data_IF_785619695192
#
_entry.id   IF_785619695192
#
_cell.length_a   1.000
_cell.length_b   1.000
_cell.length_c   1.000
_cell.angle_alpha   90.00
_cell.angle_beta   90.00
_cell.angle_gamma   90.00
#
_symmetry.space_group_name_H-M   'P 1'
#
loop_
_entity.id
_entity.type
_entity.pdbx_description
1 polymer ?
#
# COMPACT_ATOMS: atom_id res chain seq x y z
N UNK A 1 15.87 28.60 -8.97
CA UNK A 1 14.69 28.04 -9.81
C UNK A 1 14.35 27.09 -9.20
N UNK A 2 13.88 26.56 -8.08
CA UNK A 2 12.11 26.48 -8.11
C UNK A 2 11.44 25.37 -7.58
N UNK A 3 12.29 24.44 -7.97
CA UNK A 3 11.48 22.78 -7.45
C UNK A 3 11.93 22.45 -6.08
N UNK A 4 11.46 21.57 -4.99
CA UNK A 4 12.31 21.63 -3.36
C UNK A 4 13.03 20.09 -4.17
N UNK A 5 14.47 19.81 -3.76
CA UNK A 5 14.96 18.59 -3.86
C UNK A 5 14.54 17.28 -4.16
N UNK A 6 13.46 17.08 -2.95
CA UNK A 6 13.10 15.80 -2.86
C UNK A 6 11.83 15.65 -3.78
N UNK A 7 11.31 16.46 -4.52
CA UNK A 7 10.73 16.32 -5.48
C UNK A 7 11.00 16.13 -6.47
N UNK A 8 12.09 16.51 -6.96
CA UNK A 8 12.96 16.27 -8.18
C UNK A 8 13.49 15.18 -7.97
N UNK A 9 14.42 14.83 -6.99
CA UNK A 9 15.09 13.45 -6.81
C UNK A 9 14.06 12.17 -7.04
N UNK A 10 12.75 12.20 -6.70
CA UNK A 10 11.18 11.13 -6.60
C UNK A 10 10.99 10.98 -8.23
N UNK A 11 10.89 12.35 -8.95
CA UNK A 11 10.54 12.74 -9.81
C UNK A 11 11.45 11.79 -11.05
N UNK A 12 12.82 11.55 -10.48
CA UNK A 12 14.11 11.01 -11.36
C UNK A 12 13.64 9.33 -10.78
N UNK A 13 13.81 9.00 -9.44
CA UNK A 13 13.64 7.43 -9.68
C UNK A 13 11.92 7.11 -10.50
N UNK A 14 11.18 7.83 -10.47
CA UNK A 14 9.32 7.19 -10.89
C UNK A 14 9.99 7.27 -12.31
N UNK A 15 10.78 8.01 -13.09
CA UNK A 15 11.57 7.97 -14.34
C UNK A 15 12.38 6.58 -14.51
N UNK A 16 13.06 6.64 -14.29
CA UNK A 16 14.02 5.59 -14.16
C UNK A 16 13.18 4.34 -13.75
N UNK A 17 12.70 4.20 -12.92
CA UNK A 17 11.51 2.43 -12.42
C UNK A 17 10.66 2.40 -13.80
N UNK A 18 9.87 3.42 -14.38
CA UNK A 18 8.61 3.21 -15.00
C UNK A 18 9.58 2.76 -16.66
N UNK A 19 10.82 2.91 -16.59
CA UNK A 19 11.53 2.98 -17.97
C UNK A 19 11.86 1.55 -17.92
N UNK A 20 12.40 1.27 -16.78
CA UNK A 20 13.10 -0.43 -17.09
C UNK A 20 11.53 -1.30 -16.69
N UNK A 21 10.98 -0.90 -16.25
CA UNK A 21 9.55 -1.68 -16.40
C UNK A 21 9.21 -2.24 -17.46
N UNK A 22 8.96 -1.10 -18.26
CA UNK A 22 8.82 -0.87 -19.89
C UNK A 22 9.46 -1.76 -20.89
N UNK A 23 10.59 -1.99 -20.07
CA UNK A 23 12.12 -2.69 -21.22
C UNK A 23 11.69 -3.59 -20.90
N UNK A 24 11.34 -4.31 -19.84
CA UNK A 24 10.83 -5.05 -19.21
C UNK A 24 9.70 -6.18 -19.60
N UNK A 25 8.68 -5.17 -20.71
CA UNK A 25 7.27 -5.45 -21.45
C UNK A 25 6.06 -5.39 -20.18
N UNK A 26 6.86 -5.39 -18.94
CA UNK A 26 5.82 -5.11 -17.87
C UNK A 26 4.61 -4.18 -17.96
N UNK A 27 3.15 -4.53 -17.87
CA UNK A 27 2.29 -3.57 -17.98
C UNK A 27 1.54 -2.66 -16.45
N UNK A 28 2.01 -1.14 -16.33
CA UNK A 28 1.46 -0.75 -15.20
C UNK A 28 0.01 -0.19 -15.45
N UNK A 29 -0.92 -0.79 -14.27
CA UNK A 29 -2.62 0.31 -14.75
C UNK A 29 -2.42 1.75 -14.07
N UNK A 30 -2.53 2.44 -14.67
CA UNK A 30 -2.39 3.91 -14.58
C UNK A 30 -3.51 4.15 -13.33
N UNK A 31 -4.40 3.36 -13.49
CA UNK A 31 -5.65 3.66 -12.68
C UNK A 31 -5.82 3.10 -10.80
N UNK A 32 -4.55 2.36 -11.01
CA UNK A 32 -3.89 1.49 -9.66
C UNK A 32 -2.74 1.97 -9.16
N UNK A 33 -1.89 3.47 -9.98
CA UNK A 33 -0.06 3.67 -9.73
C UNK A 33 -1.14 4.68 -8.74
N UNK A 34 0.04 4.57 -7.68
CA UNK A 34 0.26 5.25 -6.94
C UNK A 34 1.34 6.37 -6.64
N UNK A 35 1.79 7.51 -7.46
CA UNK A 35 3.11 8.35 -7.49
C UNK A 35 2.33 9.54 -6.76
N UNK A 36 3.72 10.35 -6.66
CA UNK A 36 3.70 11.68 -5.68
C UNK A 36 2.87 11.93 -4.61
N UNK A 37 2.18 10.74 -3.99
CA UNK A 37 1.05 10.69 -2.62
C UNK A 37 1.94 10.98 -1.37
N UNK A 38 1.61 11.59 -0.61
CA UNK A 38 2.24 11.43 0.86
C UNK A 38 2.06 10.31 1.60
N UNK A 39 0.78 9.58 1.51
CA UNK A 39 0.69 8.35 1.95
C UNK A 39 0.21 7.04 0.82
N UNK A 40 0.30 5.94 0.92
CA UNK A 40 0.57 5.02 -0.19
C UNK A 40 0.08 3.96 0.79
N UNK A 41 -0.90 2.88 -0.05
CA UNK A 41 -0.62 1.80 0.10
C UNK A 41 0.08 0.72 -0.55
N UNK A 42 0.70 -0.30 0.44
CA UNK A 42 1.22 -1.46 0.37
C UNK A 42 1.38 -2.56 0.86
N UNK A 43 0.86 -3.61 0.47
CA UNK A 43 0.27 -4.81 0.86
C UNK A 43 -0.60 -4.57 2.12
N UNK A 44 -1.33 -3.68 1.97
CA UNK A 44 -2.54 -3.04 2.96
C UNK A 44 -1.72 -3.24 3.97
N UNK A 45 -0.80 -2.34 3.71
CA UNK A 45 0.07 -1.79 4.94
C UNK A 45 -0.25 0.10 4.36
N UNK A 46 -0.82 1.03 5.30
CA UNK A 46 -0.40 1.88 4.87
C UNK A 46 1.17 2.91 5.35
N UNK A 47 1.33 3.25 4.56
CA UNK A 47 2.96 4.11 4.47
C UNK A 47 2.77 5.50 4.24
N UNK A 48 2.89 6.33 5.60
CA UNK A 48 2.81 7.44 6.43
C UNK A 48 4.48 8.45 5.89
N UNK A 49 4.54 9.61 5.94
CA UNK A 49 6.12 10.06 6.72
C UNK A 49 6.18 9.95 7.41
N UNK A 50 5.20 9.85 8.61
CA UNK A 50 5.58 9.03 10.37
C UNK A 50 5.93 7.60 9.92
N UNK A 51 5.82 6.68 9.20
CA UNK A 51 5.59 5.33 9.22
C UNK A 51 4.74 4.55 8.90
N UNK A 52 4.70 3.02 8.97
CA UNK A 52 3.91 2.09 8.84
C UNK A 52 2.51 2.07 9.50
N UNK A 53 1.88 2.23 9.52
CA UNK A 53 0.33 1.29 9.80
C UNK A 53 -0.73 0.68 8.74
N UNK A 54 -1.67 -0.40 9.76
CA UNK A 54 -2.20 -1.09 9.23
C UNK A 54 -3.19 -0.06 8.45
N UNK A 55 -3.98 -0.78 7.02
CA UNK A 55 -5.08 -0.38 6.33
C UNK A 55 -6.44 -0.17 7.07
N UNK A 56 -7.01 1.00 7.11
CA UNK A 56 -8.23 0.58 7.74
C UNK A 56 -9.10 -0.21 7.71
N UNK A 57 -9.40 -0.60 6.39
CA UNK A 57 -9.98 -1.66 6.02
C UNK A 57 -9.62 -2.85 6.56
N UNK A 58 -8.33 -3.25 6.83
CA UNK A 58 -7.72 -4.42 7.86
C UNK A 58 -8.27 -4.34 8.92
N UNK A 59 -8.45 -2.59 9.75
CA UNK A 59 -9.00 -2.98 10.85
C UNK A 59 -10.01 -3.00 11.29
N UNK A 60 -10.89 -2.18 10.15
CA UNK A 60 -12.67 -2.56 10.41
C UNK A 60 -12.98 -3.98 10.33
N UNK A 61 -12.54 -4.92 9.51
CA UNK A 61 -12.55 -6.39 9.74
C UNK A 61 -12.17 -6.50 10.73
N UNK A 62 -11.49 -6.38 11.54
CA UNK A 62 -10.91 -6.72 12.70
C UNK A 62 -12.29 -6.21 14.03
N UNK A 63 -12.44 -5.63 13.75
CA UNK A 63 -12.92 -4.79 14.61
C UNK A 63 -14.38 -5.10 14.73
N UNK A 64 -14.69 -5.21 13.30
CA UNK A 64 -16.67 -5.71 12.65
C UNK A 64 -16.15 -7.30 12.60
N UNK A 65 -15.37 -7.89 13.19
CA UNK A 65 -15.71 -9.26 13.05
C UNK A 65 -16.99 -9.84 13.96
N UNK A 66 -17.68 -10.47 13.32
CA UNK A 66 -19.01 -11.41 14.87
C UNK A 66 -18.06 -12.14 16.20
N UNK A 67 -18.98 -12.05 16.97
CA UNK A 67 -18.20 -12.82 18.14
C UNK A 67 -17.76 -14.31 17.25
N UNK A 68 -16.84 -15.14 17.12
CA UNK A 68 -17.23 -16.71 16.97
C UNK A 68 -17.73 -17.45 18.02
N UNK A 69 -18.85 -18.27 17.00
CA UNK A 69 -19.17 -19.30 17.96
C UNK A 69 -18.86 -20.81 17.93
N UNK A 70 -18.11 -21.01 16.74
CA UNK A 70 -17.35 -21.89 16.21
C UNK A 70 -16.07 -22.08 15.98
N UNK A 71 -15.43 -23.32 16.79
CA UNK A 71 -14.23 -23.13 16.24
C UNK A 71 -13.75 -23.16 14.80
N UNK A 72 -14.26 -23.36 13.98
CA UNK A 72 -14.15 -22.86 12.41
C UNK A 72 -14.23 -21.42 11.88
N UNK A 73 -15.04 -20.65 12.87
CA UNK A 73 -15.22 -19.13 12.94
C UNK A 73 -13.64 -18.89 13.42
N UNK A 74 -12.93 -19.16 14.94
CA UNK A 74 -12.01 -18.55 15.64
C UNK A 74 -11.06 -18.78 15.00
N UNK A 75 -10.62 -19.57 14.29
CA UNK A 75 -9.43 -20.12 13.33
C UNK A 75 -9.37 -19.24 11.98
N UNK A 76 -10.92 -18.68 11.74
CA UNK A 76 -10.97 -17.61 10.75
C UNK A 76 -10.53 -16.33 10.88
N UNK A 77 -10.57 -16.11 12.29
CA UNK A 77 -10.40 -14.66 12.81
C UNK A 77 -9.03 -14.75 13.45
N UNK A 78 -8.11 -15.83 13.73
CA UNK A 78 -6.81 -15.67 13.91
C UNK A 78 -5.92 -15.65 12.34
N UNK A 79 -6.41 -16.61 11.52
CA UNK A 79 -5.74 -15.98 10.05
C UNK A 79 -5.90 -14.94 9.68
N UNK A 80 -7.23 -13.86 10.13
CA UNK A 80 -6.60 -12.76 9.50
C UNK A 80 -5.73 -11.82 10.32
N UNK A 81 -5.54 -12.32 11.57
CA UNK A 81 -5.14 -11.48 12.35
C UNK A 81 -3.54 -11.66 12.29
N UNK A 82 -3.10 -13.03 11.97
CA UNK A 82 -1.74 -13.08 11.92
C UNK A 82 -1.48 -12.65 10.18
#
# INVERSE_FOLDING_TARGET
PGIRRFIWEHAQDVHRILHRVGHAGIKISGLKAQVCRPNVVIVGQKCTPEGRVPEDDKVDKVRNWPVPKTVKEVRGFLGLCG
#
